data_IF_617017076490
#
_entry.id   IF_617017076490
#
_cell.length_a   1.000
_cell.length_b   1.000
_cell.length_c   1.000
_cell.angle_alpha   90.00
_cell.angle_beta   90.00
_cell.angle_gamma   90.00
#
_symmetry.space_group_name_H-M   'P 1'
#
loop_
_entity.id
_entity.type
_entity.pdbx_description
1 polymer ?
#
# COMPACT_ATOMS: atom_id res chain seq x y z
N UNK A 1 13.02 4.96 4.69
CA UNK A 1 11.12 6.15 4.80
C UNK A 1 10.21 4.69 4.67
N UNK A 2 9.09 5.05 5.79
CA UNK A 2 8.45 3.89 6.81
C UNK A 2 6.92 4.40 6.53
N UNK A 3 5.65 3.54 7.19
CA UNK A 3 4.59 3.41 7.58
C UNK A 3 4.21 4.76 8.25
N UNK A 4 5.60 4.85 9.56
CA UNK A 4 5.10 6.35 10.23
C UNK A 4 5.70 7.39 9.93
N UNK A 5 6.53 7.51 8.72
CA UNK A 5 6.72 8.79 8.27
C UNK A 5 5.93 9.34 7.18
N UNK A 6 5.20 8.08 6.65
CA UNK A 6 3.48 8.54 6.37
C UNK A 6 2.11 9.15 6.91
N UNK A 7 2.39 8.41 8.17
CA UNK A 7 1.35 8.61 9.08
C UNK A 7 1.64 10.03 10.00
N UNK A 8 2.70 10.56 9.66
CA UNK A 8 3.09 11.42 10.53
C UNK A 8 2.80 12.93 9.35
N UNK A 9 3.04 12.52 8.02
CA UNK A 9 2.69 13.45 6.93
C UNK A 9 0.98 13.68 7.64
N UNK A 10 0.20 12.88 7.49
CA UNK A 10 -0.97 12.60 7.54
C UNK A 10 -1.64 14.47 8.36
N UNK A 11 -2.41 15.55 7.85
CA UNK A 11 -2.59 17.01 8.65
C UNK A 11 -3.81 16.19 9.78
N UNK A 12 -4.16 16.93 11.02
CA UNK A 12 -4.59 17.06 12.04
C UNK A 12 -6.41 16.77 11.81
N UNK A 13 -6.76 17.47 10.55
CA UNK A 13 -7.78 17.48 9.81
C UNK A 13 -8.65 15.77 9.54
N UNK A 14 -7.24 15.17 8.91
CA UNK A 14 -7.87 13.70 8.76
C UNK A 14 -7.03 12.58 9.77
N UNK A 15 -6.98 12.70 10.88
CA UNK A 15 -6.91 11.83 11.88
C UNK A 15 -7.29 10.30 12.00
N UNK A 16 -8.34 10.59 11.05
CA UNK A 16 -8.84 9.52 11.15
C UNK A 16 -7.90 8.45 10.02
N UNK A 17 -7.56 8.96 8.63
CA UNK A 17 -7.07 8.48 7.88
C UNK A 17 -5.94 8.02 8.21
N UNK A 18 -5.12 8.56 9.04
CA UNK A 18 -3.63 7.64 9.78
C UNK A 18 -4.00 6.93 10.76
N UNK A 19 -5.53 6.60 11.92
CA UNK A 19 -5.67 5.86 12.62
C UNK A 19 -5.71 4.36 11.80
N UNK A 20 -6.87 4.60 11.02
CA UNK A 20 -7.12 3.82 10.18
C UNK A 20 -5.92 2.84 8.91
N UNK A 21 -5.25 3.60 8.75
CA UNK A 21 -4.06 3.20 7.90
C UNK A 21 -3.48 2.39 9.19
N UNK A 22 -3.04 3.08 10.46
CA UNK A 22 -1.83 2.00 11.51
C UNK A 22 -2.95 0.88 11.56
N UNK A 23 -4.47 0.82 11.77
CA UNK A 23 -5.26 -0.34 12.51
C UNK A 23 -5.08 -1.16 10.95
N UNK A 24 -5.20 -0.65 9.61
CA UNK A 24 -5.04 -1.91 8.24
C UNK A 24 -3.90 -2.49 8.30
N UNK A 25 -3.08 -1.91 8.48
CA UNK A 25 -1.38 -2.60 8.20
C UNK A 25 -0.84 -3.39 9.25
N UNK A 26 -0.87 -2.88 10.97
CA UNK A 26 -0.87 -3.58 11.77
C UNK A 26 -1.28 -4.36 12.72
N UNK A 27 -2.87 -4.38 12.70
CA UNK A 27 -3.85 -5.41 13.36
C UNK A 27 -4.34 -6.63 12.12
N UNK A 28 -3.63 -6.47 10.77
CA UNK A 28 -4.61 -7.53 10.02
C UNK A 28 -5.18 -8.76 9.98
N UNK A 29 -6.20 -9.20 9.89
CA UNK A 29 -6.13 -10.62 9.86
C UNK A 29 -5.50 -11.61 8.41
N UNK A 30 -5.29 -10.68 7.24
CA UNK A 30 -4.91 -11.14 6.23
C UNK A 30 -3.60 -11.88 6.36
N UNK A 31 -3.04 -13.01 6.00
CA UNK A 31 -1.96 -13.55 5.69
C UNK A 31 -0.96 -12.37 4.97
N UNK A 32 0.61 -12.01 5.39
CA UNK A 32 1.44 -11.26 4.88
C UNK A 32 1.70 -11.20 3.68
N UNK A 33 1.53 -11.97 2.62
CA UNK A 33 1.60 -11.73 1.36
C UNK A 33 0.26 -11.38 0.42
N UNK A 34 -0.60 -11.36 1.32
CA UNK A 34 -2.46 -10.49 0.96
C UNK A 34 -2.37 -9.23 1.17
N UNK A 35 -1.68 -8.84 2.37
CA UNK A 35 -1.94 -7.90 3.20
C UNK A 35 -0.76 -6.74 2.16
N UNK A 36 0.72 -6.97 2.06
CA UNK A 36 1.45 -6.25 1.19
C UNK A 36 1.05 -6.55 0.59
N UNK A 37 0.92 -7.14 -0.47
CA UNK A 37 0.05 -7.46 -2.09
C UNK A 37 -0.78 -6.13 -2.33
N UNK A 38 -1.62 -6.15 -1.23
CA UNK A 38 -2.76 -5.35 -1.13
C UNK A 38 -2.56 -3.71 -0.71
N UNK A 39 -1.68 -3.48 -0.10
CA UNK A 39 -0.92 -2.57 0.20
C UNK A 39 -0.23 -1.74 -1.07
N UNK A 40 0.77 -2.71 -1.64
CA UNK A 40 1.49 -1.97 -2.93
C UNK A 40 0.51 -1.69 -3.86
N UNK A 41 -0.33 -2.40 -4.24
CA UNK A 41 -1.33 -2.43 -5.75
C UNK A 41 -2.31 -1.30 -5.15
N UNK A 42 -2.52 -1.08 -3.73
CA UNK A 42 -3.44 0.22 -3.66
C UNK A 42 -2.59 1.17 -3.88
N UNK A 43 -1.63 1.56 -3.39
CA UNK A 43 -0.67 2.81 -3.18
C UNK A 43 -0.14 2.68 -4.84
N UNK A 44 0.19 2.05 -5.76
CA UNK A 44 0.24 2.29 -6.98
C UNK A 44 -1.55 3.41 -7.92
N UNK A 45 -2.46 2.00 -7.22
CA UNK A 45 -3.53 2.81 -7.83
C UNK A 45 -3.92 4.21 -7.22
N UNK A 46 -3.52 4.44 -6.37
CA UNK A 46 -3.31 5.83 -5.64
C UNK A 46 -2.64 7.18 -6.19
N UNK A 47 -1.74 6.97 -6.93
CA UNK A 47 -1.56 7.85 -8.49
C UNK A 47 -0.72 8.90 -7.19
N UNK A 48 -0.29 8.70 -6.05
CA UNK A 48 0.42 9.28 -4.89
C UNK A 48 1.68 9.05 -5.06
N UNK A 49 2.92 9.72 -5.34
CA UNK A 49 4.22 9.51 -5.96
C UNK A 49 4.87 9.37 -4.01
N UNK A 50 3.88 10.37 -2.75
CA UNK A 50 4.38 10.03 -1.34
C UNK A 50 4.45 8.73 -1.06
N UNK A 51 3.04 8.18 -1.26
CA UNK A 51 2.74 6.84 -0.56
C UNK A 51 3.16 5.31 -0.88
N UNK A 52 3.41 5.63 -2.40
CA UNK A 52 4.25 4.34 -3.21
C UNK A 52 5.76 4.74 -2.36
N UNK A 53 6.12 5.74 -2.35
CA UNK A 53 7.64 6.12 -2.05
C UNK A 53 7.99 5.15 -0.77
N UNK A 54 6.51 5.92 0.23
CA UNK A 54 7.08 5.48 1.77
C UNK A 54 6.47 3.73 1.56
N UNK A 55 5.63 3.30 1.48
CA UNK A 55 5.23 1.63 1.54
C UNK A 55 5.71 0.83 0.62
N UNK A 56 6.05 0.93 -0.43
CA UNK A 56 7.04 0.19 -1.64
C UNK A 56 8.30 -0.53 -0.80
N UNK A 57 8.98 0.37 -0.26
CA UNK A 57 10.31 -0.68 0.37
C UNK A 57 9.75 -1.56 1.81
N UNK A 58 8.68 -1.39 2.26
CA UNK A 58 8.25 -2.39 3.47
C UNK A 58 7.49 -3.44 2.54
N UNK A 59 6.50 -2.84 1.40
CA UNK A 59 6.30 -4.28 0.70
C UNK A 59 7.12 -4.96 -0.08
N UNK A 60 8.44 -4.49 -0.35
CA UNK A 60 9.31 -5.20 -1.01
C UNK A 60 9.89 -5.99 -0.10
N UNK A 61 10.01 -5.97 1.05
CA UNK A 61 10.70 -7.03 2.14
C UNK A 61 9.58 -7.94 2.75
N UNK A 62 8.50 -7.64 2.13
CA UNK A 62 7.48 -8.65 3.34
C UNK A 62 7.07 -9.49 2.00
N UNK A 63 7.03 -9.58 0.76
CA UNK A 63 6.64 -9.85 -0.49
C UNK A 63 7.98 -11.09 -1.21
N UNK A 64 8.03 -12.19 -1.66
CA UNK A 64 8.64 -12.81 -2.38
C UNK A 64 8.53 -11.76 -3.77
N UNK A 65 9.72 -12.17 -4.49
CA UNK A 65 9.79 -11.35 -5.99
C UNK A 65 8.95 -11.41 -6.89
N UNK A 66 8.01 -12.59 -7.20
CA UNK A 66 6.97 -12.99 -7.69
C UNK A 66 5.98 -12.22 -7.20
N UNK A 67 5.60 -12.44 -6.27
CA UNK A 67 4.99 -11.85 -5.61
C UNK A 67 4.52 -10.04 -5.61
N UNK A 68 5.67 -9.32 -5.56
CA UNK A 68 5.69 -8.20 -6.11
C UNK A 68 5.51 -8.07 -7.40
N UNK A 69 6.61 -8.37 -8.30
CA UNK A 69 5.73 -8.37 -9.26
C UNK A 69 4.29 -8.23 -9.84
N UNK A 70 3.78 -9.15 -9.35
CA UNK A 70 2.37 -9.33 -9.65
C UNK A 70 1.34 -8.34 -9.40
N UNK A 71 1.84 -8.04 -7.90
CA UNK A 71 1.06 -7.11 -7.53
C UNK A 71 1.08 -5.38 -8.39
N UNK A 72 2.21 -4.98 -9.10
CA UNK A 72 2.10 -4.47 -9.86
C UNK A 72 1.65 -4.75 -11.32
N UNK A 73 2.03 -5.62 -11.55
CA UNK A 73 0.52 -6.36 -12.55
C UNK A 73 -0.87 -6.39 -12.47
N UNK A 74 -0.84 -6.72 -11.44
CA UNK A 74 -2.65 -6.35 -11.18
C UNK A 74 -2.96 -4.78 -11.48
N UNK A 75 -2.22 -3.96 -10.51
CA UNK A 75 -2.36 -2.69 -10.57
C UNK A 75 -2.46 -1.95 -11.98
N UNK A 76 -1.53 -2.31 -12.61
CA UNK A 76 -1.09 -2.29 -14.30
C UNK A 76 -2.39 -2.47 -15.08
N UNK A 77 -2.82 -4.02 -14.98
CA UNK A 77 -4.32 -4.77 -15.65
C UNK A 77 -5.60 -3.53 -14.97
N UNK A 78 -5.76 -3.46 -13.74
CA UNK A 78 -6.89 -3.17 -13.27
C UNK A 78 -7.07 -1.91 -13.68
N UNK A 79 -5.29 -0.93 -14.43
CA UNK A 79 -6.11 0.35 -14.48
C UNK A 79 -6.35 0.09 -15.63
N UNK A 80 -6.46 -0.43 -16.11
CA UNK A 80 -7.35 -0.75 -17.93
C UNK A 80 -8.68 -1.35 -17.86
N UNK A 81 -8.45 -2.48 -17.05
CA UNK A 81 -10.02 -3.20 -17.08
C UNK A 81 -10.87 -2.28 -16.36
N UNK A 82 -10.60 -1.53 -15.53
CA UNK A 82 -11.52 -0.77 -14.45
C UNK A 82 -12.36 0.50 -15.61
N UNK A 83 -11.62 0.65 -16.54
CA UNK A 83 -12.19 1.74 -17.69
C UNK A 83 -12.73 1.32 -19.03
N UNK A 84 -12.77 0.00 -19.15
CA UNK A 84 -13.16 -0.90 -20.10
C UNK A 84 -14.05 -2.07 -19.95
#
# INVERSE_FOLDING_TARGET
MSLDSLKSAVPDYAKDLKLNLGSVIGNSDLPAQQLWGTVLATAIASRSPIVLRELEPEAKANLSPEAYSAAKSAAAVMAMNNVF
#
